data_IF_404348057730
#
_entry.id   IF_404348057730
#
_cell.length_a   1.000
_cell.length_b   1.000
_cell.length_c   1.000
_cell.angle_alpha   90.00
_cell.angle_beta   90.00
_cell.angle_gamma   90.00
#
_symmetry.space_group_name_H-M   'P 1'
#
loop_
_entity.id
_entity.type
_entity.pdbx_description
1 polymer ?
#
# COMPACT_ATOMS: atom_id res chain seq x y z
N UNK A 1 3.80 21.79 -0.53
CA UNK A 1 3.03 22.89 0.10
C UNK A 1 1.85 23.84 0.03
N UNK A 2 1.54 23.91 -1.25
CA UNK A 2 0.36 24.75 -1.77
C UNK A 2 -1.04 24.41 -1.17
N UNK A 3 -1.11 22.71 -1.58
CA UNK A 3 -2.33 21.82 -0.70
C UNK A 3 -2.46 22.01 0.38
N UNK A 4 -1.52 21.75 1.16
CA UNK A 4 -1.20 21.60 2.67
C UNK A 4 -2.11 22.87 3.25
N UNK A 5 -1.54 23.89 2.19
CA UNK A 5 -2.44 25.57 3.02
C UNK A 5 -3.60 25.86 2.81
N UNK A 6 -4.07 25.22 1.36
CA UNK A 6 -5.07 25.56 0.78
C UNK A 6 -6.10 24.62 1.12
N UNK A 7 -5.87 23.53 1.73
CA UNK A 7 -6.79 22.44 2.12
C UNK A 7 -7.15 22.23 3.71
N UNK A 8 -8.43 22.29 4.12
CA UNK A 8 -8.69 21.89 5.15
C UNK A 8 -8.13 20.60 6.08
N UNK A 9 -8.35 19.43 5.70
CA UNK A 9 -8.26 18.02 5.76
C UNK A 9 -6.69 18.09 6.74
N UNK A 10 -6.96 16.98 7.19
CA UNK A 10 -5.80 16.62 8.33
C UNK A 10 -4.22 15.82 7.63
N UNK A 11 -5.02 14.99 6.52
CA UNK A 11 -3.86 14.19 6.39
C UNK A 11 -3.66 14.09 4.29
N UNK A 12 -3.23 14.52 3.29
CA UNK A 12 -3.33 15.07 2.18
C UNK A 12 -2.09 14.33 1.54
N UNK A 13 -2.32 13.37 0.67
CA UNK A 13 -1.87 12.31 0.04
C UNK A 13 -1.61 12.94 -1.44
N UNK A 14 -0.53 12.70 -2.49
CA UNK A 14 -0.32 12.71 -3.56
C UNK A 14 -0.81 12.02 -4.27
N UNK A 15 -0.48 12.07 -6.06
CA UNK A 15 0.00 11.26 -7.00
C UNK A 15 0.99 10.54 -7.41
N UNK A 16 1.39 9.44 -7.74
CA UNK A 16 2.36 8.78 -7.67
C UNK A 16 2.85 7.75 -9.17
N UNK A 17 3.22 8.69 -9.90
CA UNK A 17 3.09 7.90 -11.29
C UNK A 17 4.90 7.13 -11.43
N UNK A 18 4.56 6.39 -12.16
CA UNK A 18 6.04 5.18 -12.71
C UNK A 18 7.22 5.84 -13.64
N UNK A 19 8.62 5.87 -13.03
CA UNK A 19 9.37 6.42 -13.61
C UNK A 19 10.13 5.56 -15.09
N UNK A 20 9.67 4.43 -14.11
CA UNK A 20 10.55 3.34 -15.08
C UNK A 20 9.44 2.26 -15.87
N UNK A 21 10.20 1.79 -17.60
CA UNK A 21 9.53 1.42 -18.42
C UNK A 21 10.03 -0.45 -18.35
N UNK A 22 10.75 -0.79 -17.35
CA UNK A 22 11.04 -1.71 -16.69
C UNK A 22 9.78 -2.71 -16.30
N UNK A 23 10.14 -4.00 -17.21
CA UNK A 23 8.68 -4.99 -16.72
C UNK A 23 8.63 -5.25 -15.35
N UNK A 24 9.77 -5.30 -14.30
CA UNK A 24 10.20 -6.10 -13.20
C UNK A 24 9.61 -4.46 -12.07
N UNK A 25 10.50 -3.47 -12.18
CA UNK A 25 10.04 -2.24 -11.47
C UNK A 25 8.44 -1.45 -11.76
N UNK A 26 8.14 -1.73 -12.93
CA UNK A 26 7.16 -1.25 -13.09
C UNK A 26 5.53 -2.06 -12.51
N UNK A 27 5.96 -3.79 -12.50
CA UNK A 27 5.08 -4.43 -11.75
C UNK A 27 5.08 -4.12 -10.23
N UNK A 28 6.21 -3.47 -9.66
CA UNK A 28 6.30 -3.29 -8.01
C UNK A 28 5.33 -2.05 -8.07
N UNK A 29 5.61 -0.49 -8.96
CA UNK A 29 5.19 0.03 -8.89
C UNK A 29 3.67 0.16 -8.84
N UNK A 30 2.88 -0.76 -9.90
CA UNK A 30 1.79 -1.44 -10.27
C UNK A 30 0.88 -1.69 -9.14
N UNK A 31 1.41 -3.01 -8.53
CA UNK A 31 0.96 -3.49 -7.25
C UNK A 31 1.32 -2.29 -5.80
N UNK A 32 2.22 -1.44 -5.53
CA UNK A 32 2.01 -0.89 -4.25
C UNK A 32 1.27 0.59 -4.37
N UNK A 33 1.52 0.73 -5.79
CA UNK A 33 1.42 2.71 -6.40
C UNK A 33 0.08 2.34 -7.16
N UNK A 34 -0.11 1.89 -8.10
CA UNK A 34 -1.29 1.76 -9.01
C UNK A 34 -2.55 2.13 -8.82
N UNK A 35 -3.02 2.60 -7.24
CA UNK A 35 -4.14 3.03 -6.77
C UNK A 35 -4.12 4.45 -6.95
N UNK A 36 -2.74 5.52 -6.64
CA UNK A 36 -2.34 6.45 -6.87
C UNK A 36 -2.15 6.96 -8.12
N UNK A 37 -2.09 6.55 -9.06
CA UNK A 37 -1.64 6.55 -10.87
C UNK A 37 -2.64 7.62 -10.94
N UNK A 38 -2.42 8.76 -11.66
CA UNK A 38 -2.73 9.77 -12.29
C UNK A 38 -3.48 9.12 -13.54
N UNK A 39 -4.69 9.53 -14.27
CA UNK A 39 -5.64 11.10 -13.63
C UNK A 39 -6.50 10.29 -12.80
N UNK A 40 -6.67 11.00 -11.77
CA UNK A 40 -8.05 10.94 -10.75
C UNK A 40 -8.73 12.17 -10.53
N UNK A 41 -9.69 12.45 -10.09
CA UNK A 41 -10.12 13.56 -9.35
C UNK A 41 -10.04 13.58 -7.96
N UNK A 42 -9.35 14.84 -7.30
CA UNK A 42 -9.41 14.75 -5.80
C UNK A 42 -10.47 14.74 -5.07
N UNK A 43 -10.11 14.09 -3.90
CA UNK A 43 -11.65 13.54 -3.09
C UNK A 43 -10.59 12.63 -2.22
N UNK A 44 -11.72 12.50 -0.93
CA UNK A 44 -11.44 12.01 0.17
C UNK A 44 -11.80 10.21 -0.34
N UNK A 45 -10.48 9.60 0.33
CA UNK A 45 -10.03 8.51 -0.10
C UNK A 45 -10.06 7.48 1.14
N UNK A 46 -9.97 6.45 1.67
CA UNK A 46 -9.88 5.25 2.66
C UNK A 46 -8.45 5.62 2.49
N UNK A 47 -7.67 5.59 2.02
CA UNK A 47 -5.87 5.23 2.11
C UNK A 47 -5.15 6.62 1.08
N UNK A 48 -3.88 6.81 1.83
CA UNK A 48 -3.28 7.41 1.14
C UNK A 48 -2.01 6.88 1.16
N UNK A 49 -0.76 7.13 0.57
CA UNK A 49 0.35 6.59 0.67
C UNK A 49 1.39 7.04 1.49
N UNK A 50 2.23 6.81 2.41
CA UNK A 50 3.10 7.46 2.98
C UNK A 50 4.83 7.92 2.68
N UNK A 51 4.36 6.96 1.04
CA UNK A 51 5.56 7.58 0.18
C UNK A 51 5.57 9.28 -0.64
N UNK A 52 4.34 9.24 -0.52
CA UNK A 52 3.62 11.08 -0.62
C UNK A 52 2.25 11.36 -0.21
N UNK A 53 2.56 11.79 1.21
CA UNK A 53 1.48 12.19 1.97
C UNK A 53 2.20 13.65 2.35
N UNK A 54 1.68 14.69 3.07
CA UNK A 54 1.72 15.61 4.15
C UNK A 54 0.68 15.75 5.44
N UNK A 55 0.80 16.45 6.45
CA UNK A 55 0.19 16.17 7.56
C UNK A 55 -0.20 17.47 8.23
N UNK A 56 -1.37 18.08 8.70
CA UNK A 56 -1.10 18.75 9.54
C UNK A 56 -0.66 18.46 10.35
N UNK A 57 -0.16 19.66 11.36
CA UNK A 57 0.96 19.33 12.84
C UNK A 57 -0.32 18.90 14.04
N UNK A 58 -0.90 19.41 13.85
CA UNK A 58 -1.86 19.40 15.03
C UNK A 58 -2.69 17.50 14.48
N UNK A 59 -2.70 17.09 13.16
CA UNK A 59 -2.85 15.10 13.31
C UNK A 59 -1.84 14.72 13.60
N UNK A 60 -0.68 15.03 13.17
CA UNK A 60 0.32 13.89 13.31
C UNK A 60 0.92 14.32 15.16
N UNK A 61 1.22 15.15 15.19
CA UNK A 61 0.96 14.94 16.75
C UNK A 61 0.27 14.78 17.89
N UNK A 62 -1.24 14.39 17.52
CA UNK A 62 -2.04 14.05 17.83
C UNK A 62 -2.04 12.53 18.00
N UNK A 63 -1.32 11.97 17.21
CA UNK A 63 -0.87 10.23 16.97
C UNK A 63 0.93 10.21 17.38
N UNK A 64 1.07 10.97 18.00
CA UNK A 64 2.93 11.26 18.17
C UNK A 64 3.01 9.50 19.26
N UNK A 65 2.53 9.02 20.17
CA UNK A 65 2.62 7.81 20.84
C UNK A 65 2.78 6.76 19.61
N UNK A 66 2.06 7.00 18.39
CA UNK A 66 2.00 5.47 17.44
C UNK A 66 3.27 5.60 16.32
N UNK A 67 3.70 6.86 16.21
CA UNK A 67 4.93 6.75 15.69
C UNK A 67 6.26 7.54 15.79
N UNK A 68 6.67 8.02 17.27
CA UNK A 68 7.47 8.24 17.70
C UNK A 68 8.44 7.41 18.17
N UNK A 69 8.46 6.39 18.72
CA UNK A 69 9.32 5.28 18.41
C UNK A 69 9.55 4.47 16.93
N UNK A 70 8.45 3.84 16.23
CA UNK A 70 8.69 3.93 14.91
C UNK A 70 7.43 3.88 14.14
N UNK A 71 7.51 5.25 12.92
CA UNK A 71 6.05 5.15 11.50
C UNK A 71 5.73 3.78 11.38
N UNK A 72 4.16 3.73 11.98
CA UNK A 72 3.48 2.70 11.21
C UNK A 72 2.38 3.72 10.28
N UNK A 73 2.61 3.48 8.99
CA UNK A 73 1.37 4.54 8.37
C UNK A 73 -0.22 3.66 8.45
N UNK A 74 -0.51 2.66 8.58
CA UNK A 74 -1.87 2.15 9.06
C UNK A 74 -2.18 2.77 10.15
N UNK A 75 -1.76 2.18 11.39
CA UNK A 75 -2.01 2.99 12.20
C UNK A 75 -2.27 4.39 12.67
N UNK A 76 -1.42 4.96 11.96
CA UNK A 76 -2.00 6.42 12.42
C UNK A 76 -3.04 6.82 11.45
N UNK A 77 -2.97 6.24 10.16
CA UNK A 77 -3.88 7.03 9.12
C UNK A 77 -5.49 6.64 9.73
N UNK A 78 -5.48 5.04 10.78
CA UNK A 78 -6.31 4.55 11.14
C UNK A 78 -6.70 4.95 12.73
N UNK A 79 -6.14 5.89 13.47
CA UNK A 79 -6.17 6.50 14.07
C UNK A 79 -6.85 8.09 13.99
N UNK A 80 -6.03 8.84 13.16
CA UNK A 80 -6.54 9.98 12.59
C UNK A 80 -8.48 9.46 11.73
N UNK A 81 -8.41 8.89 10.92
CA UNK A 81 -9.73 8.60 10.64
C UNK A 81 -10.85 8.06 11.47
N UNK A 82 -10.36 7.10 12.57
CA UNK A 82 -11.48 7.08 14.12
C UNK A 82 -11.51 8.44 14.62
N UNK A 83 -10.56 9.54 14.61
CA UNK A 83 -10.81 10.55 15.01
C UNK A 83 -11.56 11.68 14.18
N UNK A 84 -12.12 11.49 13.26
CA UNK A 84 -12.91 11.74 12.21
C UNK A 84 -12.05 12.89 10.82
N UNK A 85 -11.03 12.65 10.97
CA UNK A 85 -9.75 13.03 9.91
C UNK A 85 -10.21 12.62 8.71
N UNK A 86 -10.08 13.25 7.57
CA UNK A 86 -10.48 12.76 6.12
C UNK A 86 -8.90 12.89 5.74
N UNK A 87 -8.44 11.02 4.84
CA UNK A 87 -7.94 11.30 4.16
C UNK A 87 -8.09 11.75 2.59
N UNK A 88 -7.26 12.78 2.41
CA UNK A 88 -7.57 13.25 0.69
C UNK A 88 -6.35 13.21 0.04
N UNK A 89 -7.09 13.00 -1.19
CA UNK A 89 -5.89 12.58 -2.29
C UNK A 89 -6.30 14.30 -3.56
N UNK A 90 -4.87 14.30 -3.72
CA UNK A 90 -4.58 15.10 -4.78
C UNK A 90 -4.04 14.93 -6.15
N UNK A 91 -4.36 14.69 -6.99
CA UNK A 91 -3.81 14.99 -8.11
C UNK A 91 -2.21 15.40 -8.48
N UNK A 92 -2.65 17.00 -8.32
CA UNK A 92 -1.57 17.32 -8.90
C UNK A 92 -0.02 17.66 -8.45
N UNK A 93 0.04 17.18 -7.28
CA UNK A 93 1.11 16.80 -6.36
C UNK A 93 1.62 15.47 -6.60
N UNK A 94 2.53 14.92 -7.81
CA UNK A 94 2.72 13.91 -8.39
C UNK A 94 4.14 13.99 -7.77
N UNK A 95 4.84 12.44 -7.29
CA UNK A 95 5.70 12.22 -7.16
C UNK A 95 6.23 10.72 -8.31
N UNK A 96 7.74 10.58 -8.65
CA UNK A 96 7.93 9.55 -9.66
C UNK A 96 8.58 8.48 -8.53
N UNK A 97 8.01 7.00 -8.68
CA UNK A 97 8.00 6.05 -8.03
C UNK A 97 9.27 5.72 -9.32
N UNK A 98 10.77 5.02 -8.18
CA UNK A 98 12.12 5.01 -8.93
C UNK A 98 12.72 4.02 -8.34
N UNK A 99 12.11 2.92 -8.82
CA UNK A 99 13.04 1.49 -7.93
C UNK A 99 14.12 1.08 -9.09
N UNK A 100 15.32 0.10 -8.58
CA UNK A 100 16.43 -0.46 -9.05
C UNK A 100 16.12 -2.15 -8.67
N UNK A 101 15.52 -2.82 -8.78
CA UNK A 101 14.95 -4.26 -8.32
C UNK A 101 15.31 -4.98 -9.68
N UNK A 102 17.01 -5.83 -9.56
CA UNK A 102 17.09 -6.54 -10.36
C UNK A 102 17.05 -8.04 -10.44
N UNK A 103 16.13 -8.47 -9.49
CA UNK A 103 15.74 -9.81 -9.45
C UNK A 103 14.58 -9.86 -8.64
N UNK A 104 13.91 -11.05 -9.65
CA UNK A 104 12.32 -11.07 -8.85
C UNK A 104 12.50 -11.96 -7.83
N UNK A 105 13.42 -13.18 -7.77
CA UNK A 105 13.83 -13.73 -6.29
C UNK A 105 14.24 -12.60 -5.04
N UNK A 106 15.01 -11.69 -4.99
CA UNK A 106 15.26 -10.90 -4.37
C UNK A 106 14.42 -10.45 -3.88
N UNK A 107 13.16 -9.87 -4.67
CA UNK A 107 11.98 -9.08 -4.97
C UNK A 107 10.94 -9.51 -3.94
N UNK A 108 11.16 -11.68 -4.45
CA UNK A 108 10.09 -12.24 -3.76
C UNK A 108 10.10 -12.19 -2.41
N UNK A 109 11.72 -12.21 -1.75
CA UNK A 109 11.88 -12.72 -0.93
C UNK A 109 11.82 -11.37 0.41
N UNK A 110 12.15 -10.35 -0.61
CA UNK A 110 11.67 -8.75 0.88
C UNK A 110 10.33 -9.23 0.67
N UNK A 111 9.11 -9.49 -0.53
CA UNK A 111 7.86 -9.80 -0.19
C UNK A 111 7.57 -9.98 1.03
N UNK A 112 7.93 -11.62 0.93
CA UNK A 112 7.37 -12.38 1.98
C UNK A 112 7.80 -11.30 3.49
N UNK A 113 8.93 -11.00 3.52
CA UNK A 113 9.37 -10.64 5.04
C UNK A 113 8.60 -9.86 5.24
N UNK A 114 7.98 -8.57 4.25
CA UNK A 114 7.28 -7.38 4.50
C UNK A 114 5.86 -7.87 4.77
N UNK A 115 5.41 -9.33 4.28
CA UNK A 115 3.93 -9.70 4.39
C UNK A 115 3.97 -10.23 5.99
N UNK A 116 5.13 -11.10 6.17
CA UNK A 116 5.06 -11.48 7.37
C UNK A 116 5.14 -10.52 9.03
N UNK A 117 5.74 -8.97 8.55
CA UNK A 117 5.87 -8.20 9.39
C UNK A 117 4.26 -7.69 9.52
N UNK A 118 3.65 -7.72 8.39
CA UNK A 118 2.32 -7.04 8.18
C UNK A 118 1.23 -7.93 9.20
N UNK A 119 1.36 -9.32 8.22
CA UNK A 119 0.80 -10.34 9.05
C UNK A 119 0.80 -10.46 10.61
N UNK A 120 1.70 -10.30 11.36
CA UNK A 120 1.98 -10.20 12.36
C UNK A 120 1.26 -8.79 13.20
N UNK A 121 1.53 -8.08 12.53
CA UNK A 121 0.73 -6.73 13.12
C UNK A 121 -0.95 -6.62 12.80
N UNK A 122 -1.32 -7.90 12.01
CA UNK A 122 -2.76 -7.58 11.86
C UNK A 122 -3.38 -8.55 12.51
N UNK A 123 -2.51 -9.19 13.47
CA UNK A 123 -3.08 -10.66 14.31
C UNK A 123 -2.62 -10.30 15.49
N UNK A 124 -1.98 -9.33 16.21
CA UNK A 124 -1.58 -8.94 17.04
C UNK A 124 -2.75 -8.96 18.18
N UNK A 125 -4.03 -7.57 17.68
CA UNK A 125 -5.29 -7.87 18.32
C UNK A 125 -5.98 -8.99 17.84
N UNK A 126 -5.93 -10.19 17.17
CA UNK A 126 -6.88 -10.86 16.40
C UNK A 126 -7.04 -11.88 17.18
N UNK A 127 -8.55 -12.06 17.42
CA UNK A 127 -8.95 -13.49 17.73
C UNK A 127 -8.41 -14.64 17.13
N UNK A 128 -8.37 -15.79 18.16
CA UNK A 128 -7.93 -16.88 17.21
C UNK A 128 -8.47 -17.26 16.06
N UNK A 129 -10.16 -17.36 15.73
CA UNK A 129 -10.73 -17.38 14.65
C UNK A 129 -10.52 -16.23 13.71
N UNK A 130 -10.71 -15.25 13.91
CA UNK A 130 -10.08 -13.80 12.90
C UNK A 130 -8.63 -14.29 12.38
N UNK A 131 -7.53 -14.95 13.39
CA UNK A 131 -6.58 -15.27 12.57
C UNK A 131 -6.64 -16.31 11.77
N UNK A 132 -7.23 -17.90 12.45
CA UNK A 132 -7.20 -18.30 11.43
C UNK A 132 -7.72 -18.01 10.44
N UNK A 133 -9.27 -17.55 9.88
CA UNK A 133 -9.49 -17.04 8.63
C UNK A 133 -8.23 -16.02 8.21
N UNK A 134 -7.64 -15.30 8.66
CA UNK A 134 -6.44 -14.56 7.78
C UNK A 134 -5.58 -15.55 7.48
N UNK A 135 -5.17 -17.07 8.08
CA UNK A 135 -4.29 -17.67 7.57
C UNK A 135 -4.96 -18.34 6.15
N UNK A 136 -6.12 -18.92 6.40
CA UNK A 136 -6.54 -19.73 5.72
C UNK A 136 -7.07 -18.96 4.14
N UNK A 137 -7.93 -17.67 4.11
CA UNK A 137 -7.66 -16.87 3.37
C UNK A 137 -6.71 -16.39 2.43
N UNK A 138 -5.53 -16.96 2.86
CA UNK A 138 -4.15 -16.84 2.40
C UNK A 138 -3.50 -16.95 0.55
N UNK A 139 -4.12 -18.21 0.55
CA UNK A 139 -4.41 -19.21 -1.02
C UNK A 139 -5.23 -18.41 -2.00
N UNK A 140 -6.28 -17.65 -1.22
CA UNK A 140 -7.51 -16.85 -2.36
C UNK A 140 -6.75 -14.79 -2.71
N UNK A 141 -6.25 -14.83 -1.26
CA UNK A 141 -5.98 -13.71 -1.35
C UNK A 141 -4.86 -13.30 -2.72
N UNK A 142 -3.83 -13.72 -3.22
CA UNK A 142 -3.67 -13.13 -4.30
C UNK A 142 -3.99 -13.28 -5.63
N UNK A 143 -5.41 -14.12 -5.83
CA UNK A 143 -6.29 -13.76 -6.87
C UNK A 143 -6.92 -12.86 -6.76
N UNK A 144 -7.68 -12.39 -5.57
CA UNK A 144 -8.35 -10.97 -5.33
C UNK A 144 -7.79 -9.90 -5.63
N UNK A 145 -6.72 -9.93 -5.16
CA UNK A 145 -5.74 -8.91 -5.27
C UNK A 145 -5.29 -8.37 -6.76
N UNK A 146 -4.98 -9.89 -7.32
CA UNK A 146 -4.34 -9.65 -8.79
C UNK A 146 -5.75 -9.03 -9.90
N UNK A 147 -7.03 -9.49 -9.68
CA UNK A 147 -7.93 -9.00 -10.16
C UNK A 147 -8.24 -7.34 -9.82
N UNK A 148 -7.94 -7.03 -8.68
CA UNK A 148 -8.33 -5.67 -8.03
C UNK A 148 -6.84 -4.61 -8.91
N UNK A 149 -5.94 -5.74 -9.01
CA UNK A 149 -4.50 -4.51 -9.60
C UNK A 149 -5.23 -4.70 -11.44
N UNK A 150 -5.93 -6.31 -11.71
CA UNK A 150 -6.43 -6.24 -13.27
C UNK A 150 -7.03 -4.82 -13.46
N UNK A 151 -8.07 -4.89 -12.95
CA UNK A 151 -9.19 -3.67 -12.65
C UNK A 151 -8.74 -2.29 -12.92
N UNK A 152 -7.84 -1.90 -11.64
CA UNK A 152 -7.09 -0.62 -11.99
C UNK A 152 -6.36 -0.43 -13.15
N UNK A 153 -5.45 -1.20 -13.78
CA UNK A 153 -4.44 -0.87 -14.66
C UNK A 153 -5.40 -0.87 -15.83
N UNK A 154 -6.72 -1.53 -15.97
CA UNK A 154 -7.33 -1.60 -17.31
C UNK A 154 -8.08 0.00 -17.22
N UNK A 155 -8.48 0.51 -16.18
CA UNK A 155 -9.18 2.02 -15.96
C UNK A 155 -8.13 2.91 -16.07
N UNK A 156 -6.65 2.45 -16.14
CA UNK A 156 -5.90 3.57 -16.66
C UNK A 156 -5.39 3.10 -17.73
N UNK A 157 -5.83 2.09 -18.61
CA UNK A 157 -5.34 2.21 -19.99
C UNK A 157 -4.26 1.29 -20.47
N UNK A 158 -3.41 0.14 -19.31
CA UNK A 158 -2.33 0.09 -18.97
C UNK A 158 -2.78 -1.50 -18.94
N UNK A 159 -3.93 -2.21 -19.39
CA UNK A 159 -3.99 -3.70 -19.52
C UNK A 159 -3.20 -4.11 -20.39
N UNK A 160 -2.58 -3.90 -21.17
CA UNK A 160 -1.62 -4.87 -22.12
C UNK A 160 0.16 -4.67 -21.53
N UNK A 161 0.20 -3.85 -21.19
CA UNK A 161 1.42 -3.64 -20.09
C UNK A 161 1.29 -4.28 -18.93
N UNK A 162 -0.18 -4.39 -18.26
CA UNK A 162 -0.40 -5.66 -16.78
C UNK A 162 -0.21 -6.72 -17.35
N UNK A 163 -0.83 -7.43 -18.10
CA UNK A 163 -0.87 -8.84 -19.24
C UNK A 163 0.37 -9.15 -19.68
N UNK A 164 1.75 -8.46 -19.75
CA UNK A 164 2.80 -8.93 -20.05
C UNK A 164 3.82 -8.49 -18.23
N UNK A 165 3.50 -8.11 -17.50
CA UNK A 165 3.83 -8.18 -15.76
C UNK A 165 3.37 -9.30 -15.41
N UNK A 166 2.09 -9.81 -15.66
CA UNK A 166 0.90 -10.72 -14.60
C UNK A 166 2.33 -11.69 -14.10
N UNK A 167 3.24 -12.85 -14.54
CA UNK A 167 3.91 -13.70 -13.61
C UNK A 167 4.58 -12.76 -12.45
N UNK A 168 5.28 -11.42 -12.45
CA UNK A 168 6.37 -10.95 -11.84
C UNK A 168 5.18 -10.42 -10.70
N UNK A 169 4.23 -9.74 -11.15
CA UNK A 169 3.07 -9.07 -10.51
C UNK A 169 2.40 -10.09 -9.73
N UNK A 170 1.99 -11.73 -10.36
CA UNK A 170 1.40 -12.93 -9.38
C UNK A 170 2.43 -12.93 -8.13
N UNK A 171 4.00 -12.98 -8.62
CA UNK A 171 5.22 -13.37 -7.89
C UNK A 171 4.81 -12.96 -6.42
N UNK A 172 4.88 -11.07 -6.87
CA UNK A 172 4.89 -10.67 -5.31
C UNK A 172 3.88 -10.75 -4.94
N UNK A 173 2.29 -10.99 -5.05
CA UNK A 173 1.18 -11.17 -4.26
C UNK A 173 1.26 -12.49 -3.74
N UNK A 174 2.04 -13.64 -4.34
CA UNK A 174 1.91 -14.46 -3.76
C UNK A 174 2.79 -14.82 -2.66
N UNK A 175 4.33 -13.99 -2.83
CA UNK A 175 4.97 -14.11 -1.71
C UNK A 175 4.58 -13.16 -0.46
N UNK A 176 3.86 -11.98 -0.77
CA UNK A 176 3.39 -11.31 -0.14
C UNK A 176 2.49 -11.77 0.86
N UNK A 177 1.24 -12.65 0.26
CA UNK A 177 0.30 -13.38 1.14
C UNK A 177 0.99 -14.30 2.00
N UNK A 178 1.82 -15.12 1.53
CA UNK A 178 2.78 -16.19 2.37
C UNK A 178 3.29 -15.97 3.30
N UNK A 179 3.83 -14.60 3.70
CA UNK A 179 4.40 -13.70 4.30
C UNK A 179 3.43 -13.53 5.47
N UNK A 180 2.39 -12.80 4.52
CA UNK A 180 1.08 -12.66 5.59
C UNK A 180 0.34 -13.39 6.82
N UNK A 181 0.44 -14.43 6.13
CA UNK A 181 -0.08 -15.80 6.73
C UNK A 181 0.92 -16.56 7.48
N UNK A 182 2.32 -15.93 7.42
CA UNK A 182 3.23 -16.56 8.13
C UNK A 182 3.55 -16.03 9.53
N UNK A 183 3.28 -14.64 9.03
CA UNK A 183 2.77 -13.46 10.38
C UNK A 183 1.76 -13.74 11.13
N UNK A 184 0.97 -13.97 10.45
CA UNK A 184 -0.87 -14.37 11.29
C UNK A 184 -0.59 -15.48 12.22
N UNK A 185 0.08 -16.51 11.68
CA UNK A 185 0.46 -17.55 11.69
C UNK A 185 1.04 -17.76 13.41
N UNK A 186 2.12 -16.99 13.24
CA UNK A 186 3.48 -17.41 14.12
C UNK A 186 3.55 -16.18 15.06
N UNK A 187 3.01 -15.11 14.81
CA UNK A 187 3.07 -13.93 15.90
C UNK A 187 4.57 -13.56 15.54
N UNK A 188 5.33 -13.92 14.75
CA UNK A 188 6.45 -13.28 14.50
C UNK A 188 6.74 -12.07 13.01
N UNK A 189 7.66 -11.70 13.76
CA UNK A 189 8.16 -10.43 12.08
C UNK A 189 9.50 -11.18 11.16
#
# INVERSE_FOLDING_TARGET
VRAHRALPHGVIGGAISPATQDPLNWSVWAVDYGRYAPPFEAGAQAWVSDVNVCYKRRCIEATRDIWQERYNEARVHWSLAAAGEVLYLVPDAVVEFRSRYTSLGALASQRFHWGRLFGQVRASDASAVRRAMLVLSGPVVPLVLLARHAGTQRRLGNAARFARALPNVFTILVAWSAGEGWGALTGRA
#
